data_IF_999830031037
#
_entry.id   IF_999830031037
#
_cell.length_a   1.000
_cell.length_b   1.000
_cell.length_c   1.000
_cell.angle_alpha   90.00
_cell.angle_beta   90.00
_cell.angle_gamma   90.00
#
_symmetry.space_group_name_H-M   'P 1'
#
loop_
_entity.id
_entity.type
_entity.pdbx_description
1 polymer ?
#
# COMPACT_ATOMS: atom_id res chain seq x y z
N UNK A 1 6.68 9.57 8.67
CA UNK A 1 8.15 9.21 8.59
C UNK A 1 8.54 9.62 6.88
N UNK A 2 9.78 10.08 6.96
CA UNK A 2 10.03 10.00 5.59
C UNK A 2 12.21 9.22 5.37
N UNK A 3 12.48 8.79 4.98
CA UNK A 3 13.45 8.44 4.36
C UNK A 3 13.53 7.77 3.16
N UNK A 4 15.41 7.30 2.78
CA UNK A 4 15.19 6.37 1.43
C UNK A 4 15.60 5.33 1.51
N UNK A 5 15.95 4.20 0.74
CA UNK A 5 16.54 3.18 0.79
C UNK A 5 17.85 3.06 0.05
N UNK A 6 19.26 2.53 0.65
CA UNK A 6 20.41 2.42 0.13
C UNK A 6 20.36 1.20 -1.11
N UNK A 7 21.37 1.18 -1.54
CA UNK A 7 21.59 -0.07 -2.54
C UNK A 7 21.93 -2.07 -1.49
N UNK A 8 21.98 -1.47 -0.29
CA UNK A 8 21.62 -2.70 0.51
C UNK A 8 20.27 -3.14 0.31
N UNK A 9 19.25 -2.56 0.57
CA UNK A 9 18.11 -2.21 0.55
C UNK A 9 17.74 -2.08 2.06
N UNK A 10 18.66 -1.27 2.78
CA UNK A 10 17.97 -0.48 4.06
C UNK A 10 17.87 0.84 3.95
N UNK A 11 16.47 0.90 4.95
CA UNK A 11 15.91 1.84 4.77
C UNK A 11 16.77 3.38 5.90
N UNK A 12 16.86 3.98 5.91
CA UNK A 12 17.81 5.32 5.79
C UNK A 12 16.27 6.47 6.49
N UNK A 13 15.94 6.67 7.51
CA UNK A 13 14.80 7.57 8.01
C UNK A 13 16.09 9.24 7.72
N UNK A 14 15.00 9.99 7.63
CA UNK A 14 16.19 11.33 7.47
C UNK A 14 15.05 12.79 7.46
N UNK A 15 13.36 12.01 8.05
CA UNK A 15 12.69 12.91 8.66
C UNK A 15 11.32 12.57 8.92
N UNK A 16 11.06 13.26 10.05
CA UNK A 16 9.95 12.97 10.68
C UNK A 16 8.98 14.12 10.96
N UNK A 17 7.78 13.95 10.36
CA UNK A 17 6.56 15.12 10.51
C UNK A 17 5.45 14.19 11.70
N UNK A 18 5.69 15.29 13.19
CA UNK A 18 4.68 15.01 14.15
C UNK A 18 3.52 15.74 13.44
N UNK A 19 2.27 15.03 13.40
CA UNK A 19 0.78 15.49 13.14
C UNK A 19 0.11 15.45 14.49
N UNK A 20 -0.90 16.36 14.87
CA UNK A 20 -2.24 15.46 15.64
C UNK A 20 -2.83 14.96 15.18
N UNK A 21 -3.31 15.67 13.71
CA UNK A 21 -4.59 14.75 13.20
C UNK A 21 -4.57 14.09 11.93
N UNK A 22 -3.54 13.98 10.95
CA UNK A 22 -2.84 13.18 10.17
C UNK A 22 -3.54 14.18 8.97
N UNK A 23 -3.65 15.16 8.72
CA UNK A 23 -4.80 15.74 7.46
C UNK A 23 -4.51 16.13 6.44
N UNK A 24 -4.68 16.16 5.40
CA UNK A 24 -4.43 16.54 3.98
C UNK A 24 -3.15 17.56 4.02
N UNK A 25 -3.65 18.79 4.71
CA UNK A 25 -2.39 19.88 5.00
C UNK A 25 -1.20 19.58 5.17
N UNK A 26 -0.83 18.70 6.62
CA UNK A 26 0.09 18.01 7.04
C UNK A 26 0.95 16.95 5.97
N UNK A 27 0.11 16.10 5.14
CA UNK A 27 0.82 15.63 4.34
C UNK A 27 1.41 16.48 3.21
N UNK A 28 0.74 17.51 2.56
CA UNK A 28 1.14 18.17 1.87
C UNK A 28 2.32 19.16 2.31
N UNK A 29 2.56 19.60 3.42
CA UNK A 29 3.21 20.04 4.00
C UNK A 29 4.56 19.10 3.96
N UNK A 30 4.35 18.07 4.26
CA UNK A 30 5.64 16.96 4.53
C UNK A 30 6.22 16.39 3.02
N UNK A 31 5.64 16.55 2.20
CA UNK A 31 5.65 16.64 0.54
C UNK A 31 6.39 17.40 -0.21
N UNK A 32 6.13 18.51 -0.02
CA UNK A 32 6.26 19.63 -0.17
C UNK A 32 7.54 20.08 0.52
N UNK A 33 8.04 19.88 1.37
CA UNK A 33 9.23 20.22 2.19
C UNK A 33 10.03 19.03 1.46
N UNK A 34 9.70 17.37 1.50
CA UNK A 34 10.89 17.12 0.56
C UNK A 34 11.72 17.02 -0.39
N UNK A 35 10.10 17.30 -1.05
CA UNK A 35 10.59 17.75 -2.97
C UNK A 35 11.48 19.27 -2.94
N UNK A 36 11.13 19.88 -2.07
CA UNK A 36 11.82 21.28 -2.33
C UNK A 36 13.51 21.20 -1.46
N UNK A 37 13.36 20.30 -0.58
CA UNK A 37 14.94 20.13 -0.20
C UNK A 37 15.61 19.13 -1.30
N UNK A 38 15.16 18.05 -2.03
CA UNK A 38 15.75 17.70 -2.96
C UNK A 38 16.02 18.23 -4.10
N UNK A 39 15.39 18.73 -4.36
CA UNK A 39 15.56 19.92 -5.54
C UNK A 39 16.54 21.13 -5.03
N UNK A 40 16.90 21.35 -4.28
CA UNK A 40 17.87 22.35 -3.61
C UNK A 40 19.21 21.37 -3.49
N UNK A 41 19.34 20.41 -2.42
CA UNK A 41 20.32 19.40 -2.30
C UNK A 41 20.78 18.82 -3.96
N UNK A 42 20.16 18.13 -4.24
CA UNK A 42 20.66 17.33 -5.28
C UNK A 42 20.00 17.99 -6.88
N UNK A 43 19.34 19.17 -7.48
CA UNK A 43 18.66 19.39 -8.47
C UNK A 43 17.70 18.03 -8.78
N UNK A 44 17.07 17.83 -8.05
CA UNK A 44 16.47 16.43 -8.23
C UNK A 44 14.56 16.42 -8.43
N UNK A 45 14.22 16.35 -9.17
CA UNK A 45 12.56 16.85 -8.94
C UNK A 45 11.91 15.48 -8.86
N UNK A 46 11.13 15.07 -7.88
CA UNK A 46 10.74 13.82 -7.32
C UNK A 46 9.27 13.71 -8.47
N UNK A 47 9.13 13.60 -9.21
CA UNK A 47 7.64 13.32 -10.45
C UNK A 47 7.60 12.27 -10.41
N UNK A 48 7.84 11.09 -10.20
CA UNK A 48 6.98 9.94 -9.81
C UNK A 48 6.46 9.58 -8.53
N UNK A 49 5.65 9.06 -8.27
CA UNK A 49 4.97 8.60 -7.15
C UNK A 49 5.16 6.83 -7.45
N UNK A 50 5.77 6.42 -6.70
CA UNK A 50 4.75 4.90 -6.47
C UNK A 50 4.50 4.67 -5.32
N UNK A 51 3.43 3.31 -5.93
CA UNK A 51 2.51 3.16 -4.97
C UNK A 51 3.26 1.71 -4.05
N UNK A 52 3.01 1.51 -2.59
CA UNK A 52 3.13 0.48 -2.34
C UNK A 52 2.93 -0.92 -2.29
N UNK A 53 3.58 -2.06 -3.25
CA UNK A 53 2.54 -3.45 -3.28
C UNK A 53 1.92 -3.60 -2.10
N UNK A 54 2.74 -3.75 -0.64
CA UNK A 54 2.17 -3.95 0.49
C UNK A 54 0.72 -3.95 0.71
N UNK A 55 0.54 -2.16 0.49
CA UNK A 55 -0.57 -1.56 0.90
C UNK A 55 -1.96 -2.06 -0.41
N UNK A 56 -1.44 -2.25 -1.69
CA UNK A 56 -1.96 -2.68 -2.74
C UNK A 56 -2.45 -4.35 -2.13
N UNK A 57 -1.80 -4.96 -1.52
CA UNK A 57 -1.92 -6.86 -1.58
C UNK A 57 -3.05 -6.30 -0.19
N UNK A 58 -2.75 -5.58 0.86
CA UNK A 58 -3.74 -5.57 2.24
C UNK A 58 -5.65 -5.25 1.53
N UNK A 59 -5.81 -4.85 0.41
CA UNK A 59 -6.74 -3.74 -0.02
C UNK A 59 -7.37 -5.33 -1.07
N UNK A 60 -6.58 -5.61 -1.90
CA UNK A 60 -7.32 -6.84 -1.88
C UNK A 60 -7.25 -8.30 -1.13
N UNK A 61 -6.57 -7.87 -0.18
CA UNK A 61 -7.10 -9.49 0.56
C UNK A 61 -8.51 -8.89 1.23
N UNK A 62 -8.54 -7.36 1.65
CA UNK A 62 -9.96 -7.21 2.12
C UNK A 62 -11.30 -6.81 1.27
N UNK A 63 -10.88 -6.81 0.29
CA UNK A 63 -12.29 -6.51 -0.67
C UNK A 63 -12.55 -7.97 -1.86
N UNK A 64 -11.63 -9.19 -1.34
CA UNK A 64 -11.87 -10.64 -1.65
C UNK A 64 -12.04 -11.15 -0.36
N UNK A 65 -12.97 -10.87 0.47
CA UNK A 65 -13.59 -11.39 1.49
C UNK A 65 -14.87 -12.25 1.14
N UNK A 66 -15.21 -13.17 1.70
CA UNK A 66 -16.37 -13.93 1.30
C UNK A 66 -15.74 -15.04 0.00
N UNK A 67 -14.52 -14.19 -1.00
CA UNK A 67 -14.16 -15.05 -1.84
C UNK A 67 -13.57 -16.65 -1.48
N UNK A 68 -14.33 -17.85 -2.36
CA UNK A 68 -13.92 -19.40 -1.75
C UNK A 68 -12.40 -19.23 -1.84
N UNK A 69 -11.52 -19.85 -0.97
CA UNK A 69 -9.78 -19.72 -0.66
C UNK A 69 -9.19 -20.02 -1.91
N UNK A 70 -10.01 -21.00 -2.56
CA UNK A 70 -9.00 -21.70 -3.63
C UNK A 70 -8.84 -20.33 -4.75
N UNK A 71 -10.23 -19.85 -5.09
CA UNK A 71 -10.54 -19.03 -6.12
C UNK A 71 -9.67 -17.51 -5.90
N UNK A 72 -9.83 -17.22 -4.11
CA UNK A 72 -8.95 -16.12 -3.76
C UNK A 72 -7.28 -16.12 -4.11
N UNK A 73 -6.90 -17.60 -3.99
CA UNK A 73 -5.40 -17.65 -4.16
C UNK A 73 -4.77 -17.62 -5.91
N UNK A 74 -5.93 -17.85 -6.76
CA UNK A 74 -5.89 -17.99 -7.87
C UNK A 74 -5.45 -16.51 -8.68
N UNK A 75 -6.74 -15.63 -8.23
CA UNK A 75 -6.57 -14.34 -8.21
C UNK A 75 -5.57 -13.31 -8.04
N UNK A 76 -4.77 -14.00 -6.78
CA UNK A 76 -4.05 -13.74 -6.07
C UNK A 76 -2.76 -13.68 -6.54
N UNK A 77 -2.29 -14.55 -6.84
CA UNK A 77 -1.40 -15.28 -7.96
C UNK A 77 -1.44 -14.87 -9.19
N UNK A 78 -2.19 -14.47 -10.03
CA UNK A 78 -2.09 -13.69 -10.94
C UNK A 78 -2.13 -12.28 -11.19
N UNK A 79 -2.61 -11.75 -10.12
CA UNK A 79 -2.86 -10.34 -9.39
C UNK A 79 -0.59 -10.18 -9.44
N UNK A 80 -0.43 -11.06 -8.54
CA UNK A 80 1.53 -11.30 -8.45
C UNK A 80 2.41 -10.99 -9.56
N UNK A 81 1.78 -12.13 -10.50
CA UNK A 81 2.28 -12.17 -11.97
C UNK A 81 2.63 -10.68 -12.58
N UNK A 82 1.16 -10.21 -12.34
CA UNK A 82 1.30 -8.65 -12.73
C UNK A 82 1.81 -8.27 -12.28
N UNK A 83 1.78 -8.05 -10.85
CA UNK A 83 2.76 -6.96 -10.17
C UNK A 83 4.68 -7.25 -10.58
N UNK A 84 4.98 -8.42 -10.95
CA UNK A 84 6.51 -8.80 -10.96
C UNK A 84 6.63 -8.77 -12.12
N UNK A 85 6.20 -9.05 -13.84
CA UNK A 85 6.15 -9.20 -14.90
C UNK A 85 5.35 -8.88 -16.00
N UNK A 86 5.02 -7.24 -15.36
CA UNK A 86 4.56 -6.34 -16.29
C UNK A 86 5.36 -5.47 -16.68
N UNK A 87 5.64 -5.26 -18.08
CA UNK A 87 6.18 -3.83 -18.36
C UNK A 87 4.92 -2.91 -18.67
N UNK A 88 5.25 -1.63 -18.90
CA UNK A 88 4.22 -0.56 -19.02
C UNK A 88 3.34 -0.56 -20.37
N UNK A 89 3.94 -0.54 -21.44
CA UNK A 89 3.47 -1.05 -22.71
C UNK A 89 2.82 -2.20 -22.63
N UNK A 90 2.85 -3.39 -21.63
CA UNK A 90 2.07 -4.16 -21.98
C UNK A 90 0.76 -4.36 -20.64
N UNK A 91 0.89 -2.92 -19.76
CA UNK A 91 0.08 -3.35 -18.76
C UNK A 91 -1.27 -3.13 -19.08
N UNK A 92 -1.86 -2.52 -19.92
CA UNK A 92 -3.15 -2.47 -20.39
C UNK A 92 -4.04 -3.79 -21.12
N UNK A 93 -3.20 -4.66 -21.76
CA UNK A 93 -3.54 -5.81 -22.35
C UNK A 93 -3.25 -6.56 -21.20
N UNK A 94 -2.57 -6.82 -20.52
CA UNK A 94 -2.27 -7.69 -19.37
C UNK A 94 -3.79 -7.52 -18.43
N UNK A 95 -4.08 -6.40 -18.31
CA UNK A 95 -5.27 -6.00 -17.42
C UNK A 95 -6.25 -6.08 -17.47
N UNK A 96 -6.04 -6.38 -19.25
CA UNK A 96 -7.97 -6.80 -19.96
C UNK A 96 -7.68 -8.28 -19.62
N UNK A 97 -6.54 -8.76 -19.87
CA UNK A 97 -6.61 -10.53 -20.17
C UNK A 97 -6.77 -10.81 -18.75
N UNK A 98 -6.71 -10.12 -17.52
CA UNK A 98 -6.76 -10.61 -16.43
C UNK A 98 -8.19 -10.51 -16.23
N UNK A 99 -9.11 -9.34 -16.59
CA UNK A 99 -10.98 -8.77 -16.02
C UNK A 99 -11.46 -10.05 -16.79
N UNK A 100 -11.02 -10.52 -18.37
CA UNK A 100 -11.66 -10.87 -19.07
C UNK A 100 -11.80 -12.68 -18.91
N UNK A 101 -10.52 -12.71 -17.78
CA UNK A 101 -10.47 -14.15 -17.04
C UNK A 101 -11.62 -13.68 -15.59
N UNK A 102 -12.07 -13.10 -15.33
CA UNK A 102 -12.16 -13.26 -13.86
C UNK A 102 -13.69 -12.49 -13.77
N UNK A 103 -14.47 -11.78 -14.88
CA UNK A 103 -15.21 -10.83 -14.45
C UNK A 103 -16.01 -11.51 -15.43
N UNK A 104 -17.71 -11.55 -15.13
CA UNK A 104 -18.57 -12.46 -16.01
C UNK A 104 -19.85 -10.83 -16.03
N UNK A 105 -20.07 -10.73 -16.82
CA UNK A 105 -20.79 -9.66 -17.77
C UNK A 105 -22.26 -9.75 -17.41
N UNK A 106 -22.78 -10.93 -17.36
CA UNK A 106 -23.91 -11.24 -17.27
C UNK A 106 -24.41 -10.17 -15.65
N UNK A 107 -25.87 -10.68 -16.35
CA UNK A 107 -26.72 -9.51 -15.23
C UNK A 107 -26.66 -10.14 -13.49
N UNK A 108 -26.63 -9.26 -12.81
CA UNK A 108 -26.33 -9.45 -11.17
C UNK A 108 -27.48 -10.08 -10.81
N UNK A 109 -28.26 -10.23 -11.15
CA UNK A 109 -29.53 -11.35 -10.71
C UNK A 109 -29.45 -12.56 -11.49
N UNK A 110 -28.24 -13.23 -12.26
CA UNK A 110 -27.69 -14.53 -12.81
C UNK A 110 -26.71 -14.94 -12.55
N UNK A 111 -25.74 -13.79 -11.52
CA UNK A 111 -24.70 -14.26 -11.36
C UNK A 111 -24.91 -15.31 -9.40
N UNK A 112 -23.76 -16.18 -9.69
CA UNK A 112 -23.71 -17.02 -8.52
C UNK A 112 -22.98 -15.73 -7.51
N UNK A 113 -23.49 -15.78 -6.13
CA UNK A 113 -22.79 -14.91 -4.86
C UNK A 113 -21.41 -14.83 -4.87
N UNK A 114 -20.56 -16.16 -5.02
CA UNK A 114 -19.46 -15.86 -5.64
C UNK A 114 -18.59 -15.12 -6.81
N UNK A 115 -19.49 -14.80 -7.75
CA UNK A 115 -19.18 -14.19 -9.30
C UNK A 115 -18.98 -12.90 -8.40
N UNK A 116 -20.61 -12.45 -7.71
CA UNK A 116 -21.00 -11.03 -7.03
C UNK A 116 -19.68 -10.59 -7.21
N UNK A 117 -18.91 -10.94 -5.44
CA UNK A 117 -18.22 -10.65 -4.82
C UNK A 117 -16.74 -10.65 -6.08
N UNK A 118 -16.48 -11.20 -6.80
CA UNK A 118 -15.39 -11.31 -7.50
C UNK A 118 -15.22 -9.89 -8.60
N UNK A 119 -16.79 -10.03 -8.94
CA UNK A 119 -16.98 -8.72 -10.13
C UNK A 119 -16.84 -7.54 -9.39
N UNK A 120 -17.45 -7.13 -7.98
CA UNK A 120 -17.18 -6.08 -7.04
C UNK A 120 -15.64 -5.67 -6.86
N UNK A 121 -15.06 -6.94 -6.74
CA UNK A 121 -13.51 -6.82 -6.45
C UNK A 121 -12.62 -6.09 -7.51
N UNK A 122 -13.33 -6.43 -8.67
CA UNK A 122 -12.86 -6.34 -10.12
C UNK A 122 -12.92 -4.39 -10.22
N UNK A 123 -14.41 -4.20 -10.08
CA UNK A 123 -14.73 -2.73 -10.62
C UNK A 123 -14.17 -2.38 -9.06
N UNK A 124 -13.98 -2.18 -7.89
CA UNK A 124 -13.14 -1.46 -6.78
C UNK A 124 -12.16 -1.34 -7.24
N UNK A 125 -11.09 -2.22 -7.52
CA UNK A 125 -9.80 -2.48 -8.04
C UNK A 125 -9.36 -1.64 -9.03
N UNK A 126 -10.22 -1.88 -10.17
CA UNK A 126 -10.14 -0.38 -11.48
C UNK A 126 -10.12 0.49 -11.03
N UNK A 127 -11.69 1.19 -10.33
CA UNK A 127 -11.58 2.70 -9.80
C UNK A 127 -10.85 3.14 -8.89
N UNK A 128 -10.25 2.53 -8.55
CA UNK A 128 -9.08 2.81 -7.00
C UNK A 128 -7.58 2.40 -7.28
N UNK A 129 -6.92 1.59 -8.25
CA UNK A 129 -5.94 1.55 -8.33
C UNK A 129 -5.40 1.12 -10.19
N UNK A 130 -6.11 1.53 -10.52
CA UNK A 130 -5.76 1.78 -11.90
C UNK A 130 -5.52 3.67 -12.47
N UNK A 131 -6.01 4.47 -11.69
CA UNK A 131 -5.77 5.88 -12.05
C UNK A 131 -4.56 6.22 -12.21
N UNK A 132 -4.28 7.50 -12.66
CA UNK A 132 -3.26 8.00 -13.13
C UNK A 132 -2.11 8.16 -11.44
N UNK A 133 -2.54 8.24 -10.80
CA UNK A 133 -1.87 8.37 -9.43
C UNK A 133 -1.74 7.38 -8.49
N UNK A 134 -2.43 5.79 -9.11
CA UNK A 134 -2.30 4.68 -8.18
C UNK A 134 -2.35 3.67 -9.02
N UNK A 135 -1.82 3.76 -10.09
CA UNK A 135 -1.67 2.60 -11.57
C UNK A 135 -0.14 2.47 -11.19
N UNK A 136 1.09 2.94 -9.95
CA UNK A 136 2.55 2.52 -9.96
C UNK A 136 2.76 2.05 -9.19
N UNK A 137 1.95 0.38 -8.79
CA UNK A 137 2.23 -0.22 -7.69
C UNK A 137 3.06 -1.75 -8.43
N UNK A 138 3.37 -1.80 -9.85
CA UNK A 138 4.23 -2.65 -10.55
C UNK A 138 5.84 -2.57 -10.33
N UNK A 139 6.75 -3.67 -10.73
CA UNK A 139 7.88 -3.44 -10.50
C UNK A 139 8.37 -2.24 -11.68
N UNK A 140 8.27 -2.58 -13.14
CA UNK A 140 8.78 -2.19 -13.62
C UNK A 140 8.33 -0.55 -14.04
N UNK A 141 7.30 0.39 -13.37
CA UNK A 141 7.10 1.21 -13.18
C UNK A 141 8.11 2.37 -12.71
N UNK A 142 8.72 1.72 -12.13
CA UNK A 142 9.94 2.64 -11.28
C UNK A 142 10.76 1.58 -11.63
N UNK A 143 11.67 1.36 -12.42
CA UNK A 143 12.73 -0.02 -12.96
C UNK A 143 13.92 0.90 -12.05
N UNK A 144 14.13 -0.17 -10.55
CA UNK A 144 15.02 0.04 -9.90
C UNK A 144 14.94 0.58 -8.25
N UNK A 145 13.70 1.16 -8.17
CA UNK A 145 12.96 1.84 -7.07
C UNK A 145 12.39 0.54 -6.29
N UNK A 146 12.58 0.04 -4.96
CA UNK A 146 11.48 -0.84 -4.71
C UNK A 146 10.02 -0.28 -4.21
N UNK A 147 9.19 -1.45 -4.66
CA UNK A 147 7.91 -1.51 -4.48
C UNK A 147 7.24 -1.90 -3.48
N UNK A 148 7.61 -2.14 -2.67
CA UNK A 148 7.38 -2.81 -0.98
C UNK A 148 8.15 -1.83 -0.31
N UNK A 149 7.14 -1.85 0.95
CA UNK A 149 7.66 -0.70 1.64
C UNK A 149 8.19 -1.72 3.04
N UNK A 150 8.63 -2.55 2.61
CA UNK A 150 9.21 -3.45 3.72
C UNK A 150 10.19 -2.78 5.07
N UNK A 151 10.98 -2.47 3.85
CA UNK A 151 12.27 -1.68 4.97
C UNK A 151 11.63 -0.12 5.84
N UNK A 152 10.46 0.26 5.54
CA UNK A 152 9.77 1.59 6.49
C UNK A 152 8.71 0.44 7.09
N UNK A 153 8.07 -0.75 6.81
CA UNK A 153 7.55 -1.47 8.00
C UNK A 153 8.52 -1.96 8.99
N UNK A 154 9.42 -2.60 8.74
CA UNK A 154 10.22 -2.99 9.91
C UNK A 154 11.43 -1.81 10.89
N UNK A 155 11.01 -0.78 9.90
CA UNK A 155 11.57 0.41 10.96
C UNK A 155 10.50 0.81 11.89
N UNK A 156 9.43 1.18 11.29
CA UNK A 156 8.27 1.17 12.22
C UNK A 156 7.76 0.15 13.33
N UNK A 157 8.09 -1.21 12.64
CA UNK A 157 8.45 -2.16 14.22
C UNK A 157 9.26 -2.12 15.00
N UNK A 158 10.31 -1.48 14.51
CA UNK A 158 11.78 -1.63 15.72
C UNK A 158 10.97 -0.09 16.98
N UNK A 159 10.54 0.71 15.96
CA UNK A 159 10.10 1.69 17.04
C UNK A 159 9.42 1.51 17.94
N UNK A 160 8.34 0.55 17.49
CA UNK A 160 7.31 0.05 18.41
C UNK A 160 7.26 -0.53 19.34
N UNK A 161 8.51 -1.66 18.63
CA UNK A 161 8.92 -2.92 20.39
C UNK A 161 10.02 -2.05 21.16
N UNK A 162 10.79 -1.42 20.77
CA UNK A 162 12.42 -0.98 21.24
C UNK A 162 12.17 0.51 21.27
N UNK A 163 11.68 1.48 20.75
CA UNK A 163 11.74 2.88 20.94
C UNK A 163 10.22 3.87 21.71
N UNK A 164 9.41 2.80 21.54
CA UNK A 164 8.49 3.00 22.88
C UNK A 164 8.58 2.69 23.86
N UNK A 165 8.40 2.63 25.29
CA UNK A 165 7.83 2.31 26.49
C UNK A 165 6.82 1.96 26.60
N UNK A 166 6.44 0.93 25.64
CA UNK A 166 5.10 0.24 26.06
C UNK A 166 5.26 -0.94 26.53
N UNK A 167 4.60 -0.71 27.61
CA UNK A 167 5.02 -1.65 28.76
C UNK A 167 3.36 -2.17 28.90
N UNK A 168 3.06 -3.44 28.89
CA UNK A 168 1.74 -3.81 28.41
C UNK A 168 1.49 -4.53 29.80
N UNK A 169 0.50 -3.21 30.35
CA UNK A 169 0.03 -3.49 31.91
C UNK A 169 -1.25 -4.06 32.02
N UNK A 170 -1.14 -4.98 32.65
CA UNK A 170 -2.28 -5.62 33.17
C UNK A 170 -3.28 -4.83 33.45
N UNK A 171 -4.81 -5.14 33.36
CA UNK A 171 -5.86 -3.86 33.57
C UNK A 171 -5.75 -3.60 34.77
N UNK A 172 -5.56 -4.04 35.90
CA UNK A 172 -5.66 -3.81 37.11
C UNK A 172 -4.43 -2.66 37.44
N UNK A 173 -3.34 -2.77 37.09
CA UNK A 173 -2.37 -2.03 36.75
C UNK A 173 -2.50 -1.13 36.01
N UNK A 174 -3.04 -0.91 35.44
CA UNK A 174 -3.38 0.47 34.32
C UNK A 174 -4.02 1.66 34.95
N UNK A 175 -5.46 0.60 35.57
CA UNK A 175 -6.39 1.62 36.39
C UNK A 175 -5.53 1.86 37.52
N UNK A 176 -4.73 1.42 38.11
CA UNK A 176 -4.22 2.00 39.01
C UNK A 176 -3.05 3.07 38.70
N UNK A 177 -2.63 3.26 37.82
CA UNK A 177 -1.40 4.16 37.44
C UNK A 177 -2.59 5.44 36.82
N UNK A 178 -3.47 5.56 35.77
CA UNK A 178 -4.42 6.52 35.31
C UNK A 178 -5.33 7.18 36.84
N UNK A 179 -5.65 6.38 37.40
CA UNK A 179 -6.42 6.94 39.15
C UNK A 179 -5.17 7.46 39.62
N UNK A 180 -3.81 7.26 39.43
CA UNK A 180 -3.09 8.50 39.93
C UNK A 180 -2.26 9.49 39.34
N UNK A 181 -3.73 10.02 38.04
CA UNK A 181 -3.72 11.05 37.18
C UNK A 181 -4.23 12.22 38.02
N UNK A 182 -5.45 11.87 37.84
CA UNK A 182 -6.49 12.53 38.49
C UNK A 182 -5.97 13.31 40.14
#
# INVERSE_FOLDING_TARGET
MVGTTDKSKSFVPFGLLLSKHETHEDFSFLFKAVKDLSKEIYNCDFNKRVVCWSHVERHIKDNLKGVQKDTKQRIKNDLVAIQCSTIHEHFETVWKLFSDKWFDPSPKESLSHQQLLINEFLNYFSDNWLGQYTCSWYEEYARGIPSTDNALESTNNVIKEEATQRELLPINEFLRICGKIT
#
